data_IF_123961557992
#
_entry.id   IF_123961557992
#
_cell.length_a   1.000
_cell.length_b   1.000
_cell.length_c   1.000
_cell.angle_alpha   90.00
_cell.angle_beta   90.00
_cell.angle_gamma   90.00
#
_symmetry.space_group_name_H-M   'P 1'
#
loop_
_entity.id
_entity.type
_entity.pdbx_description
1 polymer ?
#
# COMPACT_ATOMS: atom_id res chain seq x y z
N UNK A 1 -2.72 12.13 -12.16
CA UNK A 1 -1.85 11.39 -12.53
C UNK A 1 -1.21 10.43 -11.57
N UNK A 2 -0.30 9.31 -12.25
CA UNK A 2 -0.29 8.21 -11.33
C UNK A 2 1.13 8.67 -10.39
N UNK A 3 0.53 8.11 -9.25
CA UNK A 3 1.64 7.56 -7.83
C UNK A 3 2.04 6.86 -7.58
N UNK A 4 3.58 6.03 -7.90
CA UNK A 4 4.08 4.50 -8.19
C UNK A 4 4.85 4.41 -6.97
N UNK A 5 5.13 3.11 -6.10
CA UNK A 5 5.38 2.98 -4.82
C UNK A 5 5.97 1.83 -5.18
N UNK A 6 6.91 1.28 -4.21
CA UNK A 6 6.97 -0.70 -3.98
C UNK A 6 6.41 -0.73 -2.73
N UNK A 7 6.03 -2.08 -3.25
CA UNK A 7 5.19 -2.45 -1.51
C UNK A 7 5.84 -4.09 -1.62
N UNK A 8 5.88 -4.61 -0.40
CA UNK A 8 6.57 -5.88 0.06
C UNK A 8 5.48 -6.42 0.21
N UNK A 9 5.23 -7.42 -0.58
CA UNK A 9 4.14 -8.72 -0.44
C UNK A 9 4.71 -10.18 0.49
N UNK A 10 4.07 -9.82 1.73
CA UNK A 10 4.80 -11.22 2.89
C UNK A 10 4.01 -12.55 2.58
N UNK A 11 4.40 -13.57 2.12
CA UNK A 11 3.12 -14.64 1.96
C UNK A 11 3.07 -15.43 3.13
N UNK A 12 2.17 -15.89 4.00
CA UNK A 12 2.37 -16.26 5.35
C UNK A 12 1.33 -17.71 4.93
N UNK A 13 1.96 -18.26 5.90
CA UNK A 13 1.87 -20.02 6.39
C UNK A 13 -0.02 -20.26 5.54
N UNK A 14 -0.69 -19.35 6.10
CA UNK A 14 -2.34 -19.99 5.61
C UNK A 14 -2.95 -19.26 4.24
N UNK A 15 -1.68 -18.95 3.37
CA UNK A 15 -2.37 -18.19 2.16
C UNK A 15 -2.29 -16.91 2.00
N UNK A 16 -3.08 -16.16 2.72
CA UNK A 16 -2.19 -14.80 3.34
C UNK A 16 -1.73 -14.15 2.77
N UNK A 17 -1.53 -12.69 2.77
CA UNK A 17 -0.71 -12.14 2.25
C UNK A 17 -1.19 -10.63 2.87
N UNK A 18 0.59 -10.07 3.99
CA UNK A 18 0.80 -9.12 4.15
C UNK A 18 1.40 -8.00 3.81
N UNK A 19 0.86 -6.95 3.03
CA UNK A 19 1.51 -5.74 2.46
C UNK A 19 1.72 -4.62 2.78
N UNK A 20 3.60 -4.40 2.68
CA UNK A 20 3.96 -3.11 3.50
C UNK A 20 4.44 -2.14 2.64
N UNK A 21 3.97 -0.59 2.71
CA UNK A 21 4.82 0.37 1.93
C UNK A 21 5.98 1.14 2.48
N UNK A 22 7.22 0.65 2.80
CA UNK A 22 8.50 1.34 3.03
C UNK A 22 8.54 2.70 3.39
N UNK A 23 8.09 3.47 2.12
CA UNK A 23 8.15 4.94 2.04
C UNK A 23 6.98 5.50 2.79
N UNK A 24 5.99 4.95 3.53
CA UNK A 24 4.83 5.37 3.94
C UNK A 24 5.02 4.94 5.56
N UNK A 25 5.74 4.13 6.05
CA UNK A 25 5.48 3.11 6.89
C UNK A 25 3.86 2.24 7.41
N UNK A 26 3.50 1.98 6.05
CA UNK A 26 2.05 1.75 6.28
C UNK A 26 1.95 0.31 5.78
N UNK A 27 0.84 -0.32 5.94
CA UNK A 27 0.87 -2.00 5.95
C UNK A 27 -0.67 -2.26 5.82
N UNK A 28 -1.35 -3.25 4.87
CA UNK A 28 -2.52 -3.78 4.76
C UNK A 28 -2.07 -5.71 4.63
N UNK A 29 -3.28 -5.99 4.15
CA UNK A 29 -3.09 -7.58 4.31
C UNK A 29 -4.28 -7.92 3.05
N UNK A 30 -4.16 -9.22 2.63
CA UNK A 30 -5.58 -9.55 1.66
C UNK A 30 -5.69 -11.09 2.01
N UNK A 31 -6.50 -11.62 2.14
CA UNK A 31 -6.97 -12.64 1.76
C UNK A 31 -6.76 -13.68 1.01
N UNK A 32 -6.09 -13.54 -0.30
CA UNK A 32 -5.38 -14.14 -1.62
C UNK A 32 -4.49 -13.23 -1.88
N UNK A 33 -3.74 -13.41 -3.51
CA UNK A 33 -2.99 -12.27 -4.10
C UNK A 33 -3.92 -11.47 -4.61
N UNK A 34 -5.14 -11.73 -5.40
CA UNK A 34 -6.07 -10.55 -6.13
C UNK A 34 -6.30 -9.75 -4.88
N UNK A 35 -7.40 -10.30 -3.46
CA UNK A 35 -7.22 -9.25 -2.63
C UNK A 35 -6.22 -8.17 -2.25
N UNK A 36 -4.92 -9.10 -1.89
CA UNK A 36 -3.99 -8.04 -1.42
C UNK A 36 -3.55 -7.23 -2.08
N UNK A 37 -3.47 -7.36 -3.77
CA UNK A 37 -3.32 -6.14 -4.79
C UNK A 37 -4.36 -5.18 -4.49
N UNK A 38 -6.02 -5.30 -4.25
CA UNK A 38 -6.94 -4.76 -4.31
C UNK A 38 -6.73 -3.88 -3.07
N UNK A 39 -6.37 -4.56 -2.05
CA UNK A 39 -5.88 -3.54 -0.96
C UNK A 39 -5.14 -2.95 -0.75
N UNK A 40 -3.47 -3.49 -1.60
CA UNK A 40 -2.46 -2.38 -1.88
C UNK A 40 -2.63 -1.08 -2.63
N UNK A 41 -3.31 -1.44 -3.55
CA UNK A 41 -3.76 0.10 -4.01
C UNK A 41 -4.42 0.85 -3.16
N UNK A 42 -5.67 0.53 -2.49
CA UNK A 42 -6.46 1.08 -1.29
C UNK A 42 -5.62 1.66 -0.43
N UNK A 43 -4.36 0.96 -0.03
CA UNK A 43 -4.04 1.59 1.21
C UNK A 43 -3.24 2.82 0.62
N UNK A 44 -2.25 2.37 -0.50
CA UNK A 44 -1.78 3.97 -1.37
C UNK A 44 -2.31 4.82 -1.53
N UNK A 45 -3.41 4.49 -1.62
CA UNK A 45 -4.79 5.39 -2.22
C UNK A 45 -4.69 6.59 -0.79
N UNK A 46 -5.07 5.83 -0.02
CA UNK A 46 -5.60 6.46 1.48
C UNK A 46 -4.54 6.72 2.00
N UNK A 47 -3.13 6.79 2.10
CA UNK A 47 -1.86 7.54 2.56
C UNK A 47 -1.94 8.69 1.45
N UNK A 48 -1.64 8.49 0.76
CA UNK A 48 -1.83 9.68 -0.34
C UNK A 48 -2.65 11.12 -0.21
N UNK A 49 -4.01 10.38 -0.18
CA UNK A 49 -5.35 10.98 -0.01
C UNK A 49 -5.20 12.22 0.90
N UNK A 50 -4.35 11.05 2.33
CA UNK A 50 -4.74 11.77 3.72
C UNK A 50 -3.55 12.96 3.70
N UNK A 51 -2.32 12.74 3.02
CA UNK A 51 -1.22 13.60 2.67
C UNK A 51 -1.65 15.13 1.96
N UNK A 52 -2.58 14.66 1.02
CA UNK A 52 -2.66 15.60 0.01
C UNK A 52 -3.81 16.90 0.88
N UNK A 53 -4.69 15.86 1.44
CA UNK A 53 -6.15 16.79 2.57
C UNK A 53 -4.83 17.60 3.36
N UNK A 54 -3.62 16.82 4.41
CA UNK A 54 -3.11 17.68 5.11
C UNK A 54 -2.37 18.89 4.29
N UNK A 55 -2.08 18.89 3.68
CA UNK A 55 -1.32 20.03 2.92
C UNK A 55 0.34 19.24 3.20
N UNK A 56 0.35 18.05 2.78
CA UNK A 56 2.08 17.50 3.17
C UNK A 56 2.23 16.48 1.88
N UNK A 57 3.57 16.94 1.73
CA UNK A 57 4.19 16.40 0.37
C UNK A 57 4.40 15.03 0.32
N UNK A 58 4.19 14.80 -0.81
CA UNK A 58 4.47 12.92 -1.09
C UNK A 58 5.41 12.40 -0.62
N UNK A 59 6.21 11.45 0.00
CA UNK A 59 7.56 10.87 0.34
C UNK A 59 8.02 10.62 -1.28
N UNK A 60 9.09 10.62 -1.68
CA UNK A 60 10.18 10.34 -2.49
C UNK A 60 10.03 8.39 -2.85
N UNK A 61 9.16 8.21 -4.03
CA UNK A 61 9.61 6.85 -4.09
C UNK A 61 11.00 6.26 -4.39
N UNK A 62 10.73 5.15 -3.36
CA UNK A 62 11.97 4.20 -3.38
C UNK A 62 12.34 3.65 -4.73
N UNK A 63 13.81 3.32 -5.03
CA UNK A 63 14.12 2.48 -6.49
C UNK A 63 13.88 0.79 -6.08
N UNK A 64 12.83 0.72 -6.61
CA UNK A 64 12.35 -1.26 -6.68
C UNK A 64 13.43 -2.43 -5.88
N UNK A 65 14.35 -1.95 -6.64
CA UNK A 65 15.89 -2.68 -6.07
C UNK A 65 16.50 -2.56 -5.35
N UNK A 66 16.13 -1.22 -3.96
CA UNK A 66 16.47 -0.78 -3.08
C UNK A 66 15.87 -1.01 -1.51
N UNK A 67 14.72 -1.77 -1.70
CA UNK A 67 13.72 -2.34 -0.93
C UNK A 67 14.09 -3.84 -0.78
N UNK A 68 14.64 -3.93 0.73
CA UNK A 68 14.76 -5.41 1.53
C UNK A 68 14.06 -5.99 1.87
N UNK A 69 13.10 -6.98 1.55
CA UNK A 69 11.89 -7.20 2.22
C UNK A 69 12.58 -7.77 3.85
N UNK A 70 13.82 -8.70 3.93
CA UNK A 70 13.93 -9.54 4.75
C UNK A 70 14.32 -8.15 5.65
N UNK A 71 15.53 -7.07 5.25
CA UNK A 71 15.59 -6.01 6.41
C UNK A 71 14.60 -5.49 6.96
N UNK A 72 13.46 -5.32 6.23
CA UNK A 72 12.49 -4.12 6.34
C UNK A 72 11.21 -5.23 7.72
N UNK A 73 11.34 -6.90 7.16
CA UNK A 73 10.88 -7.57 8.53
C UNK A 73 11.69 -7.21 9.78
N UNK A 74 12.57 -7.64 9.80
CA UNK A 74 13.41 -7.16 10.83
C UNK A 74 13.56 -6.16 11.86
N UNK A 75 13.16 -5.24 11.11
CA UNK A 75 13.09 -3.80 11.50
C UNK A 75 11.82 -3.91 12.33
N UNK A 76 10.74 -4.61 11.57
CA UNK A 76 9.44 -4.34 11.98
C UNK A 76 9.26 -5.76 13.58
N UNK A 77 10.63 -6.20 13.63
CA UNK A 77 10.45 -7.59 15.12
C UNK A 77 9.52 -8.94 14.30
N UNK A 78 9.05 -8.84 13.00
CA UNK A 78 8.22 -9.83 12.85
C UNK A 78 9.09 -11.41 12.43
N UNK A 79 10.25 -11.51 12.40
CA UNK A 79 11.59 -12.43 11.95
C UNK A 79 11.82 -12.52 10.97
N UNK A 80 12.08 -13.88 10.13
CA UNK A 80 12.57 -13.77 9.21
C UNK A 80 11.67 -14.64 8.25
N UNK A 81 11.00 -13.61 6.98
CA UNK A 81 10.54 -13.81 5.93
C UNK A 81 11.00 -15.55 5.23
N UNK A 82 9.74 -15.87 4.84
CA UNK A 82 10.43 -17.46 3.90
C UNK A 82 9.46 -16.79 2.61
N UNK A 83 8.73 -16.74 2.60
CA UNK A 83 8.38 -16.17 1.00
C UNK A 83 7.59 -14.92 0.50
N UNK A 84 7.90 -14.37 -0.37
CA UNK A 84 8.28 -12.69 -0.26
C UNK A 84 8.34 -12.30 -1.94
N UNK A 85 8.04 -10.88 -2.55
CA UNK A 85 8.25 -10.58 -3.52
C UNK A 85 8.18 -9.12 -3.30
N UNK A 86 8.86 -8.39 -4.22
CA UNK A 86 8.74 -6.92 -3.88
C UNK A 86 7.65 -6.31 -5.48
N UNK A 87 6.84 -5.15 -5.35
CA UNK A 87 5.92 -5.11 -6.32
C UNK A 87 6.18 -3.76 -6.49
N UNK A 88 5.67 -3.28 -8.03
CA UNK A 88 5.45 -1.84 -8.13
C UNK A 88 3.60 -1.39 -7.83
N UNK A 89 3.41 -0.82 -6.91
CA UNK A 89 1.10 0.19 -7.11
C UNK A 89 1.53 1.48 -7.71
N UNK A 90 1.05 1.18 -8.05
CA UNK A 90 0.13 2.72 -8.99
C UNK A 90 -0.93 2.87 -8.46
N UNK A 91 -1.34 4.11 -8.26
CA UNK A 91 -2.61 4.36 -8.28
C UNK A 91 -2.48 6.07 -8.79
N UNK A 92 -3.69 6.88 -9.27
CA UNK A 92 -4.07 8.15 -9.30
C UNK A 92 -4.93 8.20 -8.37
N UNK A 93 -4.15 9.22 -7.19
CA UNK A 93 -5.20 9.42 -5.90
C UNK A 93 -6.37 10.23 -5.79
N UNK A 94 -6.39 11.38 -6.70
CA UNK A 94 -7.47 12.33 -7.49
C UNK A 94 -8.44 11.27 -8.20
N UNK A 95 -8.08 10.56 -8.88
CA UNK A 95 -9.42 9.49 -9.47
C UNK A 95 -9.97 8.64 -8.69
N UNK A 96 -8.99 8.22 -7.81
CA UNK A 96 -9.49 7.35 -6.48
C UNK A 96 -10.57 8.09 -5.29
N UNK A 97 -10.07 8.95 -5.71
CA UNK A 97 -10.97 9.91 -4.54
C UNK A 97 -12.07 10.00 -4.56
N UNK A 98 -12.20 10.41 -6.50
CA UNK A 98 -13.86 10.81 -6.93
C UNK A 98 -14.60 9.45 -7.03
N UNK A 99 -14.12 8.38 -7.45
CA UNK A 99 -14.53 7.38 -7.39
C UNK A 99 -15.08 6.73 -6.08
N UNK A 100 -14.30 6.63 -5.29
CA UNK A 100 -14.51 5.79 -4.12
C UNK A 100 -15.41 7.01 -2.89
N UNK A 101 -14.50 7.65 -2.59
CA UNK A 101 -14.88 8.64 -1.48
C UNK A 101 -15.86 9.58 -1.79
N UNK A 102 -16.43 10.38 -3.11
CA UNK A 102 -17.32 11.04 -3.36
C UNK A 102 -18.75 10.30 -3.59
N UNK A 103 -18.43 9.07 -3.77
CA UNK A 103 -19.62 7.85 -3.80
C UNK A 103 -19.90 7.15 -2.74
N UNK A 104 -19.15 7.07 -1.49
CA UNK A 104 -19.54 6.97 0.23
C UNK A 104 -19.65 8.35 0.65
N UNK A 105 -19.36 9.65 0.17
CA UNK A 105 -19.90 10.58 0.94
C UNK A 105 -21.86 11.39 0.23
N UNK A 106 -22.06 11.10 -0.85
CA UNK A 106 -23.37 10.93 -1.08
C UNK A 106 -24.30 10.02 -0.79
N UNK A 107 -23.60 8.38 -0.39
CA UNK A 107 -24.54 7.70 0.31
C UNK A 107 -25.01 8.24 1.44
N UNK A 108 -23.98 8.65 2.27
CA UNK A 108 -24.07 9.02 3.60
C UNK A 108 -25.07 10.31 3.87
N UNK A 109 -25.11 10.72 2.75
CA UNK A 109 -26.08 12.02 2.71
C UNK A 109 -27.57 12.22 2.21
N UNK A 110 -27.68 10.75 1.86
CA UNK A 110 -29.03 10.48 1.15
C UNK A 110 -29.62 8.72 2.29
#
# INVERSE_FOLDING_TARGET
MLSIYPAIFYKEDDGRYSVCFPDFNAATCGNDLNDAMNMAVECLAVQLIGLKRDGEAFPVSSPVDTVDPVAYAEELGAGKPSDYFVNLISVDADEYAKLYLNKSVRKNLT
#
